data_IF_317011104554
#
_entry.id   IF_317011104554
#
_cell.length_a   1.000
_cell.length_b   1.000
_cell.length_c   1.000
_cell.angle_alpha   90.00
_cell.angle_beta   90.00
_cell.angle_gamma   90.00
#
_symmetry.space_group_name_H-M   'P 1'
#
loop_
_entity.id
_entity.type
_entity.pdbx_description
1 polymer ?
#
# COMPACT_ATOMS: atom_id res chain seq x y z
N UNK A 1 7.94 28.59 -14.68
CA UNK A 1 7.98 27.19 -14.66
C UNK A 1 7.37 27.09 -13.86
N UNK A 2 6.27 26.00 -13.54
CA UNK A 2 5.67 24.90 -12.31
C UNK A 2 6.24 23.98 -12.33
N UNK A 3 6.92 23.96 -11.22
CA UNK A 3 7.50 22.76 -10.76
C UNK A 3 6.85 21.62 -9.77
N UNK A 4 6.21 20.66 -10.44
CA UNK A 4 5.82 19.65 -9.50
C UNK A 4 6.12 18.44 -9.35
N UNK A 5 6.57 18.23 -8.15
CA UNK A 5 7.07 16.98 -7.28
C UNK A 5 6.71 16.01 -6.84
N UNK A 6 6.80 14.85 -7.44
CA UNK A 6 5.97 13.51 -6.78
C UNK A 6 6.78 12.50 -5.91
N UNK A 7 6.86 12.72 -4.90
CA UNK A 7 7.49 11.36 -3.67
C UNK A 7 6.69 9.89 -3.68
N UNK A 8 7.28 9.00 -3.95
CA UNK A 8 7.08 7.66 -4.12
C UNK A 8 6.09 6.85 -5.05
N UNK A 9 6.94 6.13 -5.76
CA UNK A 9 6.53 5.40 -7.04
C UNK A 9 5.58 4.30 -6.93
N UNK A 10 4.75 4.16 -5.49
CA UNK A 10 3.55 3.19 -5.13
C UNK A 10 2.45 3.55 -6.11
N UNK A 11 1.22 2.76 -5.81
CA UNK A 11 -0.24 3.05 -6.60
C UNK A 11 -0.39 4.08 -6.78
N UNK A 12 -0.45 5.11 -5.52
CA UNK A 12 -1.03 6.54 -5.32
C UNK A 12 -0.09 7.27 -6.65
N UNK A 13 1.06 7.30 -5.77
CA UNK A 13 2.52 8.14 -6.89
C UNK A 13 2.54 7.89 -8.49
N UNK A 14 2.53 6.73 -9.08
CA UNK A 14 2.52 6.18 -10.21
C UNK A 14 1.00 6.83 -11.29
N UNK A 15 -0.16 6.50 -10.32
CA UNK A 15 -1.01 7.25 -11.28
C UNK A 15 -0.80 8.44 -11.52
N UNK A 16 -0.69 9.27 -9.82
CA UNK A 16 -0.42 10.90 -10.24
C UNK A 16 0.20 11.51 -11.46
N UNK A 17 2.18 10.68 -11.17
CA UNK A 17 2.76 10.52 -12.14
C UNK A 17 2.06 10.42 -13.64
N UNK A 18 1.84 9.56 -13.98
CA UNK A 18 1.26 8.96 -15.21
C UNK A 18 0.26 10.19 -15.76
N UNK A 19 -0.71 10.63 -14.74
CA UNK A 19 -2.05 10.88 -14.78
C UNK A 19 -1.79 12.43 -15.54
N UNK A 20 -0.66 13.19 -14.63
CA UNK A 20 -0.45 14.32 -14.59
C UNK A 20 1.04 14.64 -15.74
N UNK A 21 1.65 13.98 -15.99
CA UNK A 21 3.00 13.79 -17.31
C UNK A 21 2.00 13.90 -18.67
N UNK A 22 0.67 13.16 -18.83
CA UNK A 22 0.19 12.47 -20.01
C UNK A 22 -0.82 14.29 -20.10
N UNK A 23 -1.18 15.01 -19.34
CA UNK A 23 -2.15 16.10 -19.32
C UNK A 23 -1.24 17.19 -19.34
N UNK A 24 -0.03 16.95 -18.81
CA UNK A 24 0.97 18.41 -19.43
C UNK A 24 1.75 18.09 -20.39
N UNK A 25 1.87 17.21 -21.18
CA UNK A 25 2.59 16.70 -22.65
C UNK A 25 2.14 17.96 -23.24
N UNK A 26 3.80 18.27 -23.61
CA UNK A 26 3.88 19.61 -24.65
C UNK A 26 3.61 21.07 -23.98
N UNK A 27 3.35 20.99 -22.68
CA UNK A 27 3.62 22.31 -21.75
C UNK A 27 4.95 22.54 -20.96
N UNK A 28 5.59 23.43 -21.50
CA UNK A 28 7.11 23.95 -21.41
C UNK A 28 6.79 24.78 -20.32
N UNK A 29 5.54 25.12 -19.91
CA UNK A 29 5.75 25.90 -18.39
C UNK A 29 5.55 24.80 -17.00
N UNK A 30 5.20 23.54 -17.57
CA UNK A 30 5.27 22.81 -16.40
C UNK A 30 6.32 21.60 -15.95
N UNK A 31 7.31 21.36 -15.33
CA UNK A 31 8.14 19.73 -14.54
C UNK A 31 7.68 19.58 -13.65
N UNK A 32 7.14 18.09 -14.32
CA UNK A 32 6.61 16.76 -13.34
C UNK A 32 7.90 15.66 -13.31
N UNK A 33 8.52 15.82 -12.13
CA UNK A 33 9.59 15.07 -11.75
C UNK A 33 8.99 14.29 -10.46
N UNK A 34 8.78 12.25 -10.65
CA UNK A 34 9.04 11.70 -9.75
C UNK A 34 10.19 11.09 -9.47
N UNK A 35 10.11 10.97 -7.93
CA UNK A 35 11.55 10.59 -6.87
C UNK A 35 10.80 8.89 -6.32
N UNK A 36 11.74 8.24 -6.52
CA UNK A 36 11.83 6.83 -6.07
C UNK A 36 13.32 6.55 -5.85
N UNK A 37 13.75 5.36 -4.83
CA UNK A 37 14.69 4.75 -4.27
C UNK A 37 15.10 3.58 -5.54
N UNK A 38 13.67 2.83 -6.08
CA UNK A 38 14.27 2.31 -6.98
C UNK A 38 13.33 2.63 -8.43
N UNK A 39 14.38 2.15 -9.33
CA UNK A 39 13.70 2.54 -10.66
C UNK A 39 12.56 1.09 -11.04
N UNK A 40 12.05 0.31 -10.57
CA UNK A 40 11.49 -1.18 -10.53
C UNK A 40 10.33 -0.45 -9.46
N UNK A 41 8.52 -0.80 -9.92
CA UNK A 41 7.76 -0.55 -9.51
C UNK A 41 7.78 -1.78 -8.90
N UNK A 42 7.32 -1.31 -7.02
CA UNK A 42 7.12 -2.65 -6.32
C UNK A 42 5.71 -2.99 -6.04
N UNK A 43 5.18 -4.53 -6.82
CA UNK A 43 3.84 -4.48 -7.11
C UNK A 43 3.86 -5.09 -5.31
N UNK A 44 3.44 -4.21 -4.34
CA UNK A 44 2.85 -4.98 -3.00
C UNK A 44 2.16 -5.72 -3.02
N UNK A 45 1.16 -5.92 -3.66
CA UNK A 45 -0.01 -7.01 -3.40
C UNK A 45 1.08 -8.37 -3.83
N UNK A 46 1.88 -8.47 -4.31
CA UNK A 46 2.79 -9.62 -4.41
C UNK A 46 4.08 -9.81 -4.03
N UNK A 47 4.15 -9.02 -2.99
CA UNK A 47 5.30 -8.96 -1.90
C UNK A 47 5.06 -10.66 -1.31
N UNK A 48 4.28 -11.00 -0.90
CA UNK A 48 4.25 -11.99 -0.21
C UNK A 48 4.24 -13.69 -1.02
N UNK A 49 4.11 -13.32 -2.60
CA UNK A 49 4.98 -14.09 -3.49
C UNK A 49 6.51 -14.05 -3.77
N UNK A 50 6.95 -13.28 -3.73
CA UNK A 50 8.08 -12.84 -3.62
C UNK A 50 8.85 -13.43 -2.63
N UNK A 51 7.87 -13.32 -1.34
CA UNK A 51 9.13 -13.84 0.37
C UNK A 51 8.61 -15.48 0.29
N UNK A 52 7.98 -15.68 -0.32
CA UNK A 52 8.37 -17.34 -0.84
C UNK A 52 8.81 -17.95 -2.12
N UNK A 53 9.83 -17.25 -2.87
CA UNK A 53 10.60 -17.35 -3.55
C UNK A 53 10.16 -17.36 -5.50
N UNK A 54 8.97 -16.95 -5.14
CA UNK A 54 8.21 -17.13 -6.42
C UNK A 54 8.66 -15.81 -7.32
N UNK A 55 8.57 -16.01 -8.88
CA UNK A 55 9.41 -15.13 -9.77
C UNK A 55 8.01 -14.48 -9.70
N UNK A 56 7.46 -12.80 -9.92
CA UNK A 56 6.42 -12.00 -10.31
C UNK A 56 7.55 -11.08 -10.99
N UNK A 57 6.79 -10.80 -12.12
CA UNK A 57 6.86 -9.94 -12.79
C UNK A 57 7.77 -8.05 -12.72
N UNK A 58 8.37 -7.73 -13.38
CA UNK A 58 9.61 -6.63 -12.95
C UNK A 58 8.95 -5.43 -14.27
N UNK A 59 8.83 -4.41 -13.15
CA UNK A 59 8.31 -3.18 -14.08
C UNK A 59 9.13 -1.84 -14.07
N UNK A 60 9.46 -1.10 -15.40
CA UNK A 60 10.49 -0.07 -15.39
C UNK A 60 9.56 0.87 -15.27
N UNK A 61 9.68 1.86 -14.33
CA UNK A 61 9.15 2.89 -13.62
C UNK A 61 9.76 3.89 -15.29
N UNK A 62 11.52 4.10 -15.13
CA UNK A 62 11.64 4.95 -16.38
C UNK A 62 10.97 4.63 -17.66
N UNK A 63 11.12 3.62 -18.32
CA UNK A 63 10.37 2.90 -19.52
C UNK A 63 8.92 2.91 -19.80
N UNK A 64 8.33 3.59 -18.28
CA UNK A 64 6.58 3.56 -18.34
C UNK A 64 6.47 4.68 -18.73
N UNK A 65 7.41 6.12 -18.06
CA UNK A 65 7.18 7.54 -18.33
C UNK A 65 7.91 7.94 -19.49
N UNK A 66 8.95 7.20 -20.07
CA UNK A 66 9.43 7.50 -21.61
C UNK A 66 8.82 8.37 -22.15
N UNK A 67 8.75 9.41 -23.03
CA UNK A 67 8.41 9.90 -24.15
C UNK A 67 7.28 10.44 -23.24
N UNK A 68 6.50 10.96 -21.91
CA UNK A 68 5.91 11.87 -21.67
C UNK A 68 6.17 13.31 -21.20
N UNK A 69 7.83 13.28 -20.98
CA UNK A 69 8.20 14.42 -20.42
C UNK A 69 8.49 14.49 -18.75
N UNK A 70 7.91 13.72 -18.75
CA UNK A 70 8.32 13.93 -16.70
C UNK A 70 9.71 13.35 -16.55
N UNK A 71 10.43 13.72 -15.48
CA UNK A 71 11.47 13.28 -15.18
C UNK A 71 11.51 12.18 -13.95
N UNK A 72 12.16 10.84 -14.30
CA UNK A 72 12.75 9.94 -12.95
C UNK A 72 13.87 10.48 -12.18
N UNK A 73 13.79 10.58 -10.84
CA UNK A 73 15.13 10.65 -10.21
C UNK A 73 15.09 9.76 -9.17
N UNK A 74 16.34 8.59 -9.53
CA UNK A 74 16.42 7.72 -8.27
C UNK A 74 16.81 8.30 -7.05
N UNK A 75 16.47 7.58 -5.56
CA UNK A 75 16.90 8.48 -4.68
C UNK A 75 15.81 8.31 -3.36
N UNK A 76 16.47 8.47 -2.50
CA UNK A 76 15.62 8.70 -1.22
C UNK A 76 15.21 9.89 -0.53
N UNK A 77 14.16 9.97 -0.29
CA UNK A 77 13.75 11.32 0.30
C UNK A 77 13.97 11.16 1.70
N UNK A 78 14.59 12.24 2.09
CA UNK A 78 15.48 12.18 3.61
C UNK A 78 15.23 13.35 4.48
N UNK A 79 14.62 14.37 3.79
CA UNK A 79 14.05 15.39 4.37
C UNK A 79 12.99 16.29 3.28
N UNK A 80 11.60 16.84 4.04
CA UNK A 80 11.37 17.59 3.44
C UNK A 80 10.66 19.19 4.35
N UNK A 81 11.06 20.06 3.43
CA UNK A 81 10.86 21.25 4.38
C UNK A 81 10.04 22.03 3.33
N UNK A 82 8.45 21.74 4.33
CA UNK A 82 7.21 22.23 3.07
C UNK A 82 7.08 24.31 3.38
N UNK A 83 7.27 24.94 3.97
CA UNK A 83 8.22 26.05 4.42
C UNK A 83 9.02 26.76 3.00
N UNK A 84 10.05 25.94 2.94
CA UNK A 84 10.71 26.64 1.98
C UNK A 84 10.11 25.60 0.85
N UNK A 85 9.57 24.80 0.85
CA UNK A 85 9.33 24.25 -0.94
C UNK A 85 10.09 23.17 -1.18
N UNK A 86 10.98 22.53 -0.45
CA UNK A 86 12.34 21.90 -0.76
C UNK A 86 12.02 20.36 -0.57
N UNK A 87 13.04 19.14 -1.25
CA UNK A 87 12.88 17.99 -1.08
C UNK A 87 14.11 17.96 -0.87
N UNK A 88 14.71 16.88 0.08
CA UNK A 88 16.18 16.50 0.12
C UNK A 88 15.90 14.80 -0.56
N UNK A 89 17.12 15.13 -1.32
CA UNK A 89 17.62 13.23 -1.49
C UNK A 89 18.63 13.00 -1.54
N UNK A 90 18.71 11.72 -0.69
CA UNK A 90 20.00 11.11 -0.95
C UNK A 90 21.06 11.75 0.39
N UNK A 91 20.61 13.28 1.58
CA UNK A 91 20.57 14.29 2.05
C UNK A 91 21.92 14.75 0.94
N UNK A 92 22.55 15.07 -0.53
CA UNK A 92 23.23 15.58 -0.99
C UNK A 92 22.27 16.29 -2.21
N UNK A 93 21.08 15.89 -2.69
CA UNK A 93 20.16 16.96 -3.59
C UNK A 93 19.29 17.43 -3.10
N UNK A 94 18.90 18.74 -3.81
CA UNK A 94 17.85 19.53 -2.94
C UNK A 94 16.51 19.54 -4.33
N UNK A 95 15.69 19.45 -4.48
CA UNK A 95 14.75 19.54 -5.09
C UNK A 95 13.68 20.43 -4.63
N UNK A 96 13.85 21.71 -5.26
CA UNK A 96 12.40 22.47 -5.15
C UNK A 96 11.19 22.34 -5.96
N UNK A 97 10.15 22.68 -5.29
CA UNK A 97 8.65 22.26 -6.15
C UNK A 97 7.79 23.64 -5.70
N UNK A 98 6.64 23.78 -6.70
CA UNK A 98 5.86 24.85 -6.43
C UNK A 98 4.45 24.02 -5.96
N UNK A 99 4.36 22.50 -7.15
CA UNK A 99 3.81 21.84 -6.14
C UNK A 99 4.06 20.20 -5.81
N UNK A 100 3.64 19.88 -4.47
CA UNK A 100 4.23 18.89 -4.21
C UNK A 100 2.90 17.52 -4.02
N UNK A 101 3.32 16.59 -4.44
CA UNK A 101 1.96 15.52 -4.41
C UNK A 101 3.38 14.00 -3.50
N UNK A 102 2.79 14.50 -2.12
CA UNK A 102 3.23 13.27 -1.10
C UNK A 102 2.57 11.77 -0.73
N UNK A 103 3.59 10.72 -1.47
CA UNK A 103 3.09 9.81 -2.04
C UNK A 103 4.13 8.62 -1.30
N UNK A 104 4.54 9.08 -0.25
CA UNK A 104 5.60 8.21 -0.05
C UNK A 104 4.91 6.60 0.93
N UNK A 105 3.67 6.69 1.18
CA UNK A 105 2.97 5.47 1.42
C UNK A 105 3.22 5.13 3.29
N UNK A 106 2.98 3.76 3.77
CA UNK A 106 3.88 3.53 5.15
C UNK A 106 4.53 2.18 4.92
N UNK A 107 4.94 2.44 6.07
CA UNK A 107 5.70 1.06 6.80
C UNK A 107 5.44 0.15 7.71
N UNK A 108 5.48 -0.90 8.09
CA UNK A 108 5.31 -1.49 9.11
C UNK A 108 5.59 -0.45 10.56
N UNK A 109 4.24 -0.54 11.46
CA UNK A 109 4.53 -0.40 12.78
C UNK A 109 5.21 -1.33 13.19
N UNK A 110 6.56 -1.19 14.31
CA UNK A 110 7.64 -2.02 14.89
C UNK A 110 6.91 -1.85 16.67
N UNK A 111 7.61 -3.48 16.93
CA UNK A 111 7.42 -3.49 18.03
C UNK A 111 9.16 -3.40 18.98
N UNK A 112 9.71 -3.36 20.19
CA UNK A 112 11.29 -3.98 20.40
C UNK A 112 11.36 -5.22 19.67
N UNK A 113 12.84 -5.18 18.94
CA UNK A 113 13.49 -6.56 18.22
C UNK A 113 12.90 -6.83 16.88
N UNK A 114 12.02 -6.21 16.28
CA UNK A 114 11.31 -6.02 15.00
C UNK A 114 12.63 -6.11 14.03
N UNK A 115 13.00 -4.55 13.77
CA UNK A 115 14.27 -4.37 13.19
C UNK A 115 15.31 -5.10 13.06
N UNK A 116 15.85 -6.00 14.06
CA UNK A 116 16.92 -6.61 14.27
C UNK A 116 16.47 -8.01 13.89
N UNK A 117 15.19 -8.29 14.49
CA UNK A 117 15.27 -10.06 14.35
C UNK A 117 13.79 -10.93 13.18
N UNK A 118 13.18 -9.57 12.51
CA UNK A 118 12.01 -9.93 12.27
C UNK A 118 12.67 -9.86 10.32
N UNK A 119 11.24 -10.38 9.85
CA UNK A 119 11.31 -9.84 8.19
C UNK A 119 9.82 -8.82 8.11
N UNK A 120 9.85 -8.02 6.86
CA UNK A 120 8.42 -7.25 6.85
C UNK A 120 8.71 -7.48 5.26
N UNK A 121 7.47 -7.01 4.68
CA UNK A 121 7.15 -6.72 3.67
C UNK A 121 7.03 -5.26 3.20
N UNK A 122 8.23 -4.59 3.94
CA UNK A 122 8.21 -2.95 3.14
C UNK A 122 8.62 -2.81 1.29
N UNK A 123 9.41 -3.65 1.17
CA UNK A 123 10.29 -3.53 0.17
C UNK A 123 10.74 -5.06 -1.01
N UNK A 124 10.72 -5.10 -2.34
CA UNK A 124 11.43 -6.11 -2.66
C UNK A 124 12.36 -6.87 -2.16
N UNK A 125 12.98 -6.02 -1.81
CA UNK A 125 14.52 -6.63 -1.31
C UNK A 125 14.28 -6.98 0.30
N UNK A 126 13.49 -6.44 0.92
CA UNK A 126 13.33 -7.29 2.70
C UNK A 126 12.29 -8.82 2.20
N UNK A 127 11.23 -8.51 1.00
CA UNK A 127 11.01 -9.96 0.39
C UNK A 127 11.93 -11.36 -0.18
N UNK A 128 12.97 -10.69 -0.71
CA UNK A 128 14.02 -11.46 -1.70
C UNK A 128 14.57 -12.11 0.04
N UNK A 129 15.20 -11.15 0.84
CA UNK A 129 15.91 -11.97 2.50
C UNK A 129 14.75 -12.69 2.88
N UNK A 130 13.50 -12.33 2.76
CA UNK A 130 12.80 -13.82 3.37
C UNK A 130 12.45 -14.68 3.16
N UNK A 131 12.56 -14.46 1.23
CA UNK A 131 12.50 -15.90 0.40
C UNK A 131 13.85 -17.00 0.68
N UNK A 132 15.05 -16.52 0.90
CA UNK A 132 16.65 -17.10 0.81
C UNK A 132 16.90 -17.74 2.41
N UNK A 133 16.00 -16.97 3.28
CA UNK A 133 15.81 -17.48 4.58
C UNK A 133 14.70 -18.48 4.98
N UNK A 134 13.89 -18.50 4.68
CA UNK A 134 12.75 -20.23 4.37
C UNK A 134 13.22 -21.05 3.30
N UNK A 135 13.92 -20.83 2.43
CA UNK A 135 14.66 -22.20 1.53
C UNK A 135 15.94 -22.70 2.32
N UNK A 136 16.75 -21.33 3.40
CA UNK A 136 17.45 -22.36 3.82
C UNK A 136 17.27 -23.18 4.94
N UNK A 137 15.97 -22.03 5.92
CA UNK A 137 15.59 -22.89 7.34
C UNK A 137 15.05 -24.45 6.78
N UNK A 138 14.43 -24.85 5.66
CA UNK A 138 13.94 -25.61 5.73
C UNK A 138 13.27 -26.87 6.25
N UNK A 139 13.12 -26.88 7.57
CA UNK A 139 12.23 -27.25 8.57
C UNK A 139 12.33 -26.60 9.81
N UNK A 140 11.50 -26.01 10.64
CA UNK A 140 11.04 -25.56 12.08
C UNK A 140 9.64 -24.35 11.92
N UNK A 141 9.74 -23.45 12.55
CA UNK A 141 8.89 -22.74 12.79
C UNK A 141 8.59 -21.35 12.11
N UNK A 142 7.68 -20.65 11.64
CA UNK A 142 7.65 -19.49 11.30
C UNK A 142 6.31 -19.24 11.51
N UNK A 143 6.46 -17.73 12.35
CA UNK A 143 5.57 -16.92 13.39
C UNK A 143 5.26 -15.94 12.12
N UNK A 144 4.04 -15.84 11.51
CA UNK A 144 3.74 -14.68 11.02
C UNK A 144 2.69 -13.92 11.83
N UNK A 145 2.71 -12.79 11.94
CA UNK A 145 2.42 -11.70 12.87
C UNK A 145 1.65 -10.64 12.33
N UNK A 146 0.76 -11.07 12.76
CA UNK A 146 -0.54 -10.12 12.23
C UNK A 146 -1.42 -10.91 11.75
N UNK A 147 -2.84 -10.88 11.55
CA UNK A 147 -4.22 -11.32 11.41
C UNK A 147 -4.62 -10.35 10.09
N UNK A 148 -4.50 -9.86 9.71
CA UNK A 148 -4.48 -8.66 8.69
C UNK A 148 -4.32 -9.48 7.08
N UNK A 149 -4.74 -8.74 6.08
CA UNK A 149 -5.28 -9.50 4.89
C UNK A 149 -3.70 -10.21 4.39
N UNK A 150 -2.64 -9.43 4.72
CA UNK A 150 -1.11 -9.51 4.31
C UNK A 150 -0.41 -10.66 4.79
N UNK A 151 -0.55 -10.30 6.36
CA UNK A 151 -0.47 -11.91 7.43
C UNK A 151 -1.18 -13.28 6.62
N UNK A 152 -2.29 -13.33 6.32
CA UNK A 152 -3.03 -14.34 6.06
C UNK A 152 -2.58 -14.98 4.63
N UNK A 153 -2.34 -14.09 3.49
CA UNK A 153 -1.50 -14.28 2.16
C UNK A 153 -0.42 -14.53 2.77
N UNK A 154 0.41 -14.50 3.49
CA UNK A 154 1.71 -14.51 3.65
C UNK A 154 2.14 -16.35 4.14
N UNK A 155 1.51 -16.34 5.33
CA UNK A 155 0.92 -17.59 5.99
C UNK A 155 0.09 -18.51 5.05
N UNK A 156 -0.95 -18.70 4.16
CA UNK A 156 -1.24 -19.65 3.17
C UNK A 156 0.06 -19.89 2.24
N UNK A 157 0.78 -18.84 1.60
CA UNK A 157 1.63 -18.99 0.68
C UNK A 157 2.87 -19.45 1.15
N UNK A 158 3.09 -19.49 2.20
CA UNK A 158 4.61 -19.96 3.03
C UNK A 158 4.52 -21.50 3.32
N UNK A 159 3.21 -21.90 4.06
CA UNK A 159 2.38 -23.24 3.64
C UNK A 159 2.36 -24.18 3.07
N UNK A 160 2.25 -23.39 2.05
CA UNK A 160 1.78 -23.93 0.46
C UNK A 160 3.05 -23.94 -0.25
N UNK A 161 3.92 -23.11 -0.16
CA UNK A 161 5.48 -23.20 -1.05
C UNK A 161 6.74 -24.10 0.18
N UNK A 162 6.74 -24.16 1.44
CA UNK A 162 7.69 -24.33 1.82
C UNK A 162 6.84 -25.83 3.17
N UNK A 163 6.24 -26.74 2.83
CA UNK A 163 5.22 -28.21 3.02
C UNK A 163 6.09 -28.39 4.74
N UNK A 164 7.40 -28.08 4.88
CA UNK A 164 8.24 -28.37 5.83
C UNK A 164 8.40 -27.71 6.95
N UNK A 165 7.38 -26.40 6.94
CA UNK A 165 7.63 -25.45 7.80
C UNK A 165 6.38 -25.58 8.69
N UNK A 166 6.29 -25.46 9.78
CA UNK A 166 5.38 -25.33 10.87
C UNK A 166 4.68 -23.68 10.83
N UNK A 167 3.80 -23.26 9.94
CA UNK A 167 3.58 -22.01 10.04
C UNK A 167 2.83 -21.55 11.24
N UNK A 168 3.20 -20.32 11.95
CA UNK A 168 1.61 -19.88 12.68
C UNK A 168 1.85 -18.08 12.51
N UNK A 169 0.14 -18.41 12.38
CA UNK A 169 -0.83 -16.99 11.96
C UNK A 169 -1.05 -16.24 13.14
N UNK A 170 -0.18 -15.31 13.94
CA UNK A 170 -0.61 -14.71 15.36
C UNK A 170 -0.49 -13.34 15.02
N UNK A 171 -1.95 -13.06 16.46
CA UNK A 171 -2.65 -11.55 16.32
C UNK A 171 -3.78 -11.15 17.21
N UNK A 172 -3.84 -10.43 17.53
CA UNK A 172 -4.99 -9.58 18.20
C UNK A 172 -6.42 -10.25 17.80
N UNK A 173 -6.47 -10.08 16.26
CA UNK A 173 -8.13 -10.49 16.40
C UNK A 173 -7.93 -11.98 15.23
N UNK A 174 -9.21 -12.04 14.80
CA UNK A 174 -9.78 -13.08 13.87
C UNK A 174 -9.18 -13.27 12.58
N UNK A 175 -8.94 -14.00 11.63
CA UNK A 175 -8.80 -13.66 10.45
C UNK A 175 -9.73 -13.76 9.34
N UNK A 176 -10.00 -12.71 8.70
CA UNK A 176 -11.25 -12.54 8.05
C UNK A 176 -12.51 -11.98 8.98
N UNK A 177 -11.87 -10.74 10.03
CA UNK A 177 -12.84 -10.67 11.14
C UNK A 177 -13.91 -9.81 10.08
N UNK A 178 -13.50 -8.93 9.24
CA UNK A 178 -14.32 -7.79 8.57
C UNK A 178 -14.68 -8.31 7.40
N UNK A 179 -15.05 -9.86 7.37
CA UNK A 179 -16.02 -10.65 5.86
C UNK A 179 -16.91 -11.10 7.09
N UNK A 180 -18.56 -11.51 5.98
CA UNK A 180 -19.53 -12.39 6.70
C UNK A 180 -19.32 -14.06 6.83
N UNK A 181 -19.41 -13.96 7.92
CA UNK A 181 -19.65 -15.88 8.40
C UNK A 181 -19.11 -16.67 7.51
N UNK A 182 -19.85 -16.83 6.21
CA UNK A 182 -19.65 -17.52 5.30
C UNK A 182 -18.57 -17.80 4.62
N UNK A 183 -17.29 -16.40 3.97
CA UNK A 183 -16.29 -16.21 3.79
C UNK A 183 -15.31 -16.54 4.42
N UNK A 184 -15.71 -15.88 5.72
CA UNK A 184 -14.71 -15.83 6.89
C UNK A 184 -14.52 -17.74 7.09
N UNK A 185 -15.41 -18.18 7.34
CA UNK A 185 -15.25 -19.80 7.45
C UNK A 185 -14.64 -20.59 6.31
N UNK A 186 -14.85 -20.00 5.06
CA UNK A 186 -13.83 -20.63 3.95
C UNK A 186 -12.97 -20.32 3.91
N UNK A 187 -12.13 -18.97 4.81
CA UNK A 187 -11.07 -18.50 4.83
C UNK A 187 -10.17 -19.46 6.18
N UNK A 188 -10.89 -19.56 6.71
CA UNK A 188 -10.68 -20.09 8.21
C UNK A 188 -9.78 -21.50 7.54
N UNK A 189 -11.45 -22.21 6.79
CA UNK A 189 -11.10 -23.80 6.79
C UNK A 189 -9.98 -24.24 5.50
N UNK A 190 -9.47 -23.03 4.79
CA UNK A 190 -8.48 -22.93 3.85
C UNK A 190 -7.33 -22.86 4.64
N UNK A 191 -6.89 -22.19 5.40
CA UNK A 191 -6.14 -22.06 6.70
C UNK A 191 -5.51 -23.54 7.19
N UNK A 192 -6.10 -23.74 8.05
CA UNK A 192 -6.66 -25.41 8.42
C UNK A 192 -5.86 -26.30 7.45
N UNK A 193 -6.71 -26.27 5.88
CA UNK A 193 -6.00 -27.12 5.12
C UNK A 193 -4.55 -27.23 4.49
N UNK A 194 -3.65 -26.15 5.22
CA UNK A 194 -3.09 -25.67 4.54
C UNK A 194 -1.78 -26.37 5.60
N UNK A 195 -2.28 -26.41 6.84
CA UNK A 195 -1.62 -27.06 8.05
C UNK A 195 -1.57 -25.46 8.85
N UNK A 196 -1.77 -24.23 8.80
CA UNK A 196 -1.29 -22.92 9.39
C UNK A 196 -2.59 -22.98 10.64
N UNK A 197 -1.60 -22.67 11.74
CA UNK A 197 -2.22 -22.68 13.10
C UNK A 197 -2.40 -21.56 13.52
N UNK A 198 -3.69 -21.09 13.77
CA UNK A 198 -3.96 -19.76 13.72
C UNK A 198 -3.71 -19.52 15.47
N UNK A 199 -3.66 -18.05 16.17
CA UNK A 199 -3.24 -17.82 17.66
C UNK A 199 -3.88 -16.43 17.42
N UNK A 200 -5.31 -16.11 17.56
CA UNK A 200 -6.06 -15.19 17.50
C UNK A 200 -6.00 -14.77 18.89
N UNK A 201 -6.19 -13.16 19.62
CA UNK A 201 -6.28 -12.55 20.99
C UNK A 201 -5.17 -12.79 21.47
N UNK A 202 -4.03 -12.60 20.81
CA UNK A 202 -2.54 -12.97 21.20
C UNK A 202 -1.76 -11.39 20.64
N UNK A 203 -0.90 -11.13 21.16
CA UNK A 203 -0.30 -9.54 21.40
C UNK A 203 1.13 -9.76 21.27
N UNK A 204 1.85 -9.63 20.37
CA UNK A 204 3.14 -9.80 20.16
C UNK A 204 3.96 -8.17 20.69
N UNK A 205 4.59 -8.66 22.23
CA UNK A 205 5.32 -7.32 22.66
C UNK A 205 6.77 -6.94 22.24
N UNK A 206 7.33 -8.03 21.81
CA UNK A 206 8.85 -8.00 21.61
C UNK A 206 9.00 -9.12 20.82
N UNK A 207 10.01 -9.17 19.82
CA UNK A 207 10.70 -9.94 19.17
C UNK A 207 11.58 -10.30 19.35
N UNK A 208 12.74 -11.72 19.74
CA UNK A 208 13.69 -12.10 19.98
C UNK A 208 14.34 -12.64 19.03
N UNK A 209 15.43 -13.25 19.26
CA UNK A 209 16.74 -13.76 18.03
C UNK A 209 15.66 -14.85 17.46
N UNK A 210 15.11 -15.95 18.50
CA UNK A 210 14.29 -17.19 18.07
C UNK A 210 13.15 -17.14 18.70
N UNK A 211 12.45 -15.98 19.11
CA UNK A 211 11.28 -15.93 19.76
C UNK A 211 10.27 -14.79 19.82
N UNK A 212 9.23 -14.60 19.52
CA UNK A 212 8.48 -13.71 20.37
C UNK A 212 7.48 -13.59 21.36
N UNK A 213 7.70 -12.97 22.43
CA UNK A 213 7.03 -12.32 23.64
C UNK A 213 6.26 -11.90 23.63
N UNK A 214 4.82 -12.67 23.90
CA UNK A 214 3.64 -11.75 24.23
C UNK A 214 3.04 -11.31 25.20
N UNK A 215 2.21 -10.19 25.02
CA UNK A 215 1.34 -9.46 26.10
C UNK A 215 1.17 -9.72 27.44
N UNK A 216 0.87 -11.21 27.35
CA UNK A 216 1.09 -12.15 29.03
C UNK A 216 2.23 -12.73 29.66
N UNK A 217 3.58 -12.42 28.82
CA UNK A 217 4.56 -12.68 29.45
C UNK A 217 4.80 -14.06 28.45
N UNK A 218 3.88 -14.65 27.94
CA UNK A 218 4.39 -16.02 27.47
C UNK A 218 5.46 -16.13 26.53
N UNK A 219 6.63 -16.88 26.36
CA UNK A 219 7.20 -16.49 25.30
C UNK A 219 7.15 -17.95 24.12
N UNK A 220 6.57 -17.80 22.55
CA UNK A 220 7.21 -18.44 22.02
C UNK A 220 8.22 -18.66 21.01
N UNK A 221 8.36 -20.42 20.57
CA UNK A 221 9.89 -19.74 19.83
C UNK A 221 9.16 -19.82 18.35
N UNK A 222 10.51 -19.49 17.76
CA UNK A 222 10.11 -18.41 16.16
C UNK A 222 11.86 -18.88 15.41
N UNK A 223 11.69 -19.76 14.65
CA UNK A 223 12.95 -19.84 13.51
C UNK A 223 13.09 -18.32 12.86
N UNK A 224 11.89 -18.24 12.49
CA UNK A 224 11.92 -16.85 11.58
C UNK A 224 10.11 -16.07 11.85
N UNK A 225 10.75 -14.88 12.05
CA UNK A 225 9.23 -14.08 12.34
C UNK A 225 9.01 -13.09 11.38
N UNK A 226 8.10 -13.52 10.73
CA UNK A 226 7.76 -12.41 9.43
C UNK A 226 6.80 -11.33 10.24
N UNK A 227 6.76 -10.24 10.31
CA UNK A 227 6.01 -9.30 10.56
C UNK A 227 4.93 -8.10 9.76
N UNK A 228 3.69 -8.73 9.61
CA UNK A 228 2.96 -7.69 8.63
C UNK A 228 2.25 -7.44 9.97
N UNK A 229 2.08 -6.59 11.12
CA UNK A 229 1.22 -6.13 12.15
C UNK A 229 1.52 -4.72 11.85
N UNK A 230 0.04 -3.86 11.87
CA UNK A 230 0.38 -2.54 11.61
C UNK A 230 0.99 -2.06 10.64
N UNK A 231 0.66 -0.46 10.24
CA UNK A 231 1.20 0.13 9.46
C UNK A 231 1.50 2.21 9.82
N UNK A 232 2.37 2.16 9.60
CA UNK A 232 2.69 3.87 10.16
C UNK A 232 3.14 4.92 8.78
N UNK A 233 2.88 5.36 8.98
CA UNK A 233 3.33 7.00 7.82
C UNK A 233 4.94 7.33 8.39
N UNK A 234 5.96 7.67 7.42
CA UNK A 234 7.10 7.79 7.91
C UNK A 234 7.22 9.42 8.66
N UNK A 235 7.73 9.77 9.71
CA UNK A 235 7.98 10.66 10.25
C UNK A 235 8.58 11.86 9.65
N UNK A 236 9.00 11.77 8.52
CA UNK A 236 9.24 13.13 7.50
C UNK A 236 7.89 13.89 7.28
N UNK A 237 6.81 14.15 7.16
CA UNK A 237 5.36 14.29 6.94
C UNK A 237 5.42 15.22 8.25
N UNK A 238 5.92 15.00 9.90
CA UNK A 238 5.24 15.58 10.70
C UNK A 238 6.54 16.15 11.17
N UNK A 239 7.73 16.13 10.82
CA UNK A 239 9.46 17.07 10.46
C UNK A 239 8.90 17.91 9.33
N UNK A 240 8.12 17.70 8.66
CA UNK A 240 8.30 18.82 7.82
C UNK A 240 7.09 19.75 7.88
N UNK A 241 6.68 20.20 9.05
CA UNK A 241 5.58 20.88 9.40
C UNK A 241 4.47 20.78 8.77
N UNK A 242 3.91 19.72 8.29
CA UNK A 242 2.47 18.98 8.07
C UNK A 242 1.81 18.63 9.04
N UNK A 243 0.40 18.93 9.05
CA UNK A 243 -0.50 18.33 9.98
C UNK A 243 -0.68 16.71 9.97
N UNK A 244 -0.59 16.22 10.78
CA UNK A 244 -0.27 14.61 10.90
C UNK A 244 -1.65 14.08 11.86
N UNK A 245 -2.17 12.83 12.06
CA UNK A 245 -2.87 11.60 12.89
C UNK A 245 -2.01 11.38 13.00
N UNK A 246 -2.48 10.66 14.36
CA UNK A 246 -1.75 9.89 15.14
C UNK A 246 -1.04 8.56 14.66
N UNK A 247 -0.89 8.05 13.60
CA UNK A 247 -0.32 7.28 12.60
C UNK A 247 0.91 8.07 12.01
N UNK A 248 0.79 9.52 11.69
CA UNK A 248 1.57 10.17 11.33
C UNK A 248 1.19 10.47 9.48
N UNK A 249 0.04 9.79 9.30
CA UNK A 249 -1.04 10.14 8.15
C UNK A 249 -1.08 11.75 7.90
N UNK A 250 -0.57 12.80 6.84
CA UNK A 250 -0.58 14.11 6.61
C UNK A 250 -2.63 14.45 6.49
N UNK A 251 -2.98 14.88 7.22
CA UNK A 251 -4.40 15.21 7.66
C UNK A 251 -4.68 16.18 6.27
N UNK A 252 -5.98 15.87 5.66
CA UNK A 252 -5.72 16.52 3.95
C UNK A 252 -7.35 17.16 4.16
N UNK A 253 -7.62 18.37 3.62
CA UNK A 253 -9.15 18.91 3.27
C UNK A 253 -10.12 17.59 1.85
N UNK A 254 -10.89 18.23 1.59
CA UNK A 254 -11.55 17.34 0.86
C UNK A 254 -11.28 17.32 -0.56
N UNK A 255 -10.46 18.14 -1.17
CA UNK A 255 -9.47 17.70 -2.66
C UNK A 255 -7.84 17.47 -2.26
N UNK A 256 -8.02 16.72 -0.94
CA UNK A 256 -6.99 16.06 -0.99
C UNK A 256 -5.41 17.04 -1.07
N UNK A 257 -5.79 18.28 -0.66
CA UNK A 257 -4.63 18.99 -0.08
C UNK A 257 -4.10 18.97 1.21
N UNK A 258 -3.09 18.97 1.54
CA UNK A 258 -2.65 19.29 3.01
C UNK A 258 -3.57 20.28 3.91
N UNK A 259 -4.08 20.61 5.44
CA UNK A 259 -4.55 21.71 5.84
C UNK A 259 -3.91 22.81 6.16
N UNK A 260 -2.23 22.30 6.55
CA UNK A 260 -1.00 23.54 6.37
C UNK A 260 -0.80 23.65 5.80
N UNK A 261 -0.39 23.43 4.46
CA UNK A 261 0.19 23.47 3.05
C UNK A 261 -0.40 22.87 2.30
N UNK A 262 -1.17 24.05 1.48
CA UNK A 262 -2.48 23.86 0.16
C UNK A 262 -1.72 23.40 -1.07
N UNK A 263 -0.75 23.90 -1.17
CA UNK A 263 0.71 23.03 -2.30
C UNK A 263 1.32 22.18 -2.37
N UNK A 264 0.80 21.08 -1.00
CA UNK A 264 0.87 19.81 -1.10
C UNK A 264 -0.11 19.05 -0.82
N UNK A 265 -0.31 18.10 -2.16
CA UNK A 265 -1.21 17.47 -1.72
C UNK A 265 -0.84 15.70 -1.82
N UNK A 266 -1.50 14.86 -0.57
CA UNK A 266 -0.89 13.58 -0.05
C UNK A 266 -1.97 12.89 -0.70
N UNK A 267 -1.63 11.69 -1.24
CA UNK A 267 -2.25 10.49 -1.51
C UNK A 267 -1.77 9.10 -0.85
N UNK A 268 -2.71 8.27 -1.10
CA UNK A 268 -2.34 6.74 -0.81
C UNK A 268 -2.07 6.67 1.07
N UNK A 269 -1.76 6.00 0.87
CA UNK A 269 -1.49 5.34 2.68
C UNK A 269 -1.05 6.57 3.37
N UNK A 270 -0.09 7.19 2.61
CA UNK A 270 0.60 8.07 3.59
C UNK A 270 -0.62 9.40 4.11
N UNK A 271 -1.83 9.39 3.48
CA UNK A 271 -3.03 10.44 3.86
C UNK A 271 -3.80 10.15 4.80
N UNK A 272 -4.36 11.00 5.58
CA UNK A 272 -5.59 10.79 6.43
C UNK A 272 -6.91 11.32 5.65
N UNK A 273 -7.08 10.75 4.46
CA UNK A 273 -8.17 11.26 3.94
C UNK A 273 -9.97 10.83 4.29
N UNK A 274 -10.22 12.00 4.80
CA UNK A 274 -11.71 11.93 5.39
C UNK A 274 -12.98 11.35 4.01
N UNK A 275 -13.82 10.64 4.18
CA UNK A 275 -14.76 10.81 3.53
C UNK A 275 -16.29 10.24 4.77
N UNK A 276 -17.89 10.34 4.12
CA UNK A 276 -18.50 10.56 4.78
C UNK A 276 -19.00 9.31 5.99
N UNK A 277 -17.99 8.28 5.59
CA UNK A 277 -18.05 7.20 6.38
C UNK A 277 -16.66 6.99 7.39
N UNK A 278 -15.87 8.35 7.34
CA UNK A 278 -14.78 8.34 8.34
C UNK A 278 -13.57 8.31 7.44
N UNK A 279 -12.53 7.84 7.87
CA UNK A 279 -11.03 8.33 7.68
C UNK A 279 -11.00 6.89 6.86
N UNK A 280 -10.28 7.01 5.35
CA UNK A 280 -10.29 5.81 4.62
C UNK A 280 -8.97 4.86 4.90
N UNK A 281 -9.10 3.71 5.34
CA UNK A 281 -8.01 2.52 5.31
C UNK A 281 -7.42 2.48 4.10
N UNK A 282 -6.01 2.34 4.57
CA UNK A 282 -4.91 2.50 3.15
C UNK A 282 -4.99 1.02 2.15
N UNK A 283 -5.17 1.01 1.15
CA UNK A 283 -5.33 0.34 -0.22
C UNK A 283 -5.17 1.02 -1.55
N UNK A 284 -4.40 -0.13 -1.86
CA UNK A 284 -4.10 0.18 -4.03
C UNK A 284 -5.71 0.48 -4.25
N UNK A 285 -6.48 -0.22 -3.63
CA UNK A 285 -8.03 0.60 -4.63
C UNK A 285 -8.64 1.61 -4.31
N UNK A 286 -7.88 2.51 -3.40
CA UNK A 286 -8.27 3.82 -2.64
C UNK A 286 -7.11 4.69 -3.22
N UNK A 287 -5.80 3.92 -2.98
CA UNK A 287 -4.70 4.82 -3.40
C UNK A 287 -4.66 5.91 -4.78
N UNK A 288 -4.80 4.67 -6.05
CA UNK A 288 -4.57 5.02 -7.36
C UNK A 288 -5.81 6.11 -7.18
N UNK A 289 -7.15 5.87 -7.37
CA UNK A 289 -7.96 6.89 -7.46
C UNK A 289 -7.80 8.46 -6.92
N UNK A 290 -6.86 8.14 -5.86
CA UNK A 290 -6.15 9.52 -4.91
C UNK A 290 -5.41 10.33 -5.91
N UNK A 291 -4.34 9.25 -6.44
CA UNK A 291 -3.40 9.85 -7.32
C UNK A 291 -3.65 10.61 -8.68
N UNK A 292 -4.49 9.76 -9.39
CA UNK A 292 -5.53 10.51 -10.24
C UNK A 292 -5.91 11.76 -10.01
N UNK A 293 -6.58 11.41 -9.16
CA UNK A 293 -7.55 13.08 -8.38
C UNK A 293 -6.55 13.88 -8.17
N UNK A 294 -5.16 13.65 -7.46
CA UNK A 294 -4.42 14.71 -7.12
C UNK A 294 -3.93 15.42 -8.46
N UNK A 295 -3.58 14.70 -9.62
CA UNK A 295 -3.30 14.79 -10.89
C UNK A 295 -4.03 15.64 -11.36
N UNK A 296 -5.32 15.47 -11.19
CA UNK A 296 -6.37 16.06 -11.98
C UNK A 296 -6.59 18.00 -11.55
N UNK A 297 -6.41 17.60 -10.14
CA UNK A 297 -6.44 18.87 -9.05
C UNK A 297 -5.95 19.92 -9.61
N UNK A 298 -4.24 19.34 -9.54
CA UNK A 298 -2.93 20.14 -9.95
C UNK A 298 -3.15 20.49 -11.43
N UNK A 299 -3.41 19.78 -11.75
CA UNK A 299 -3.81 20.27 -13.48
C UNK A 299 -5.32 21.08 -13.91
N UNK A 300 -5.99 21.20 -13.04
CA UNK A 300 -7.26 22.17 -12.87
C UNK A 300 -6.35 23.89 -12.07
N UNK A 301 -5.57 23.32 -11.39
CA UNK A 301 -5.16 25.07 -10.95
C UNK A 301 -4.39 25.16 -11.61
N UNK A 302 -3.49 24.57 -12.55
CA UNK A 302 -2.44 24.99 -13.30
C UNK A 302 -3.41 25.62 -14.65
N UNK A 303 -4.70 25.96 -14.69
CA UNK A 303 -5.59 26.17 -15.59
C UNK A 303 -6.46 27.80 -15.14
N UNK A 304 -5.77 27.96 -13.52
CA UNK A 304 -6.85 28.93 -13.14
C UNK A 304 -8.31 27.98 -12.57
N UNK A 305 -8.50 26.97 -12.49
CA UNK A 305 -9.83 26.47 -12.35
C UNK A 305 -9.42 25.84 -10.42
N UNK A 306 -10.93 25.56 -9.96
CA UNK A 306 -10.84 25.30 -8.48
C UNK A 306 -10.80 24.18 -8.53
N UNK A 307 -9.60 22.77 -7.52
CA UNK A 307 -9.79 21.38 -7.33
C UNK A 307 -11.37 21.35 -7.28
N UNK A 308 -11.44 19.72 -7.68
CA UNK A 308 -12.60 18.99 -7.12
C UNK A 308 -12.87 18.39 -5.45
N UNK A 309 -13.71 18.08 -5.33
CA UNK A 309 -13.79 16.89 -3.62
C UNK A 309 -13.74 15.41 -4.54
N UNK A 310 -12.78 14.96 -3.44
CA UNK A 310 -12.24 13.78 -3.61
C UNK A 310 -13.77 12.55 -3.00
N UNK A 311 -14.18 11.32 -3.75
CA UNK A 311 -14.91 10.95 -3.67
C UNK A 311 -14.15 9.25 -3.57
N UNK A 312 -14.71 8.36 -2.68
CA UNK A 312 -14.17 7.04 -3.42
C UNK A 312 -14.95 6.52 -2.05
N UNK A 313 -15.31 4.83 -2.87
CA UNK A 313 -16.05 3.85 -1.54
C UNK A 313 -15.61 2.36 -2.20
N UNK A 314 -15.41 1.91 -1.40
CA UNK A 314 -14.77 0.34 -1.49
C UNK A 314 -15.64 -0.38 -2.26
N UNK A 315 -15.21 -1.42 -2.58
CA UNK A 315 -16.23 -2.47 -3.04
C UNK A 315 -16.21 -4.11 -2.85
N UNK A 316 -14.53 -4.21 -2.52
CA UNK A 316 -14.36 -5.66 -2.41
C UNK A 316 -12.78 -6.21 -1.45
N UNK A 317 -13.13 -6.89 -0.96
CA UNK A 317 -11.97 -7.91 -0.41
C UNK A 317 -11.33 -9.00 -0.41
N UNK A 318 -10.50 -9.05 -1.55
CA UNK A 318 -9.93 -9.60 -2.04
C UNK A 318 -8.67 -10.90 -1.15
N UNK A 319 -8.79 -12.38 -0.97
CA UNK A 319 -7.52 -12.68 -0.08
C UNK A 319 -7.04 -13.89 -0.98
N UNK A 320 -6.09 -14.12 -1.01
CA UNK A 320 -5.08 -15.12 -1.86
C UNK A 320 -5.17 -16.53 -0.16
N UNK A 321 -5.40 -17.53 -0.66
CA UNK A 321 -5.19 -18.32 0.40
C UNK A 321 -4.53 -19.99 -0.35
N UNK A 322 -3.32 -19.53 -0.27
CA UNK A 322 -2.25 -19.89 -1.52
C UNK A 322 -2.68 -19.82 -3.09
N UNK A 323 -2.02 -20.29 -4.08
CA UNK A 323 -2.05 -20.15 -5.74
C UNK A 323 -2.90 -20.70 -6.04
N UNK A 324 -3.80 -21.61 -5.72
CA UNK A 324 -5.21 -22.29 -5.75
C UNK A 324 -6.42 -21.65 -5.89
N UNK A 325 -6.10 -21.32 -4.54
CA UNK A 325 -7.52 -20.41 -3.89
C UNK A 325 -7.72 -19.33 -3.40
N UNK A 326 -8.71 -18.86 -3.33
CA UNK A 326 -8.88 -17.65 -3.13
C UNK A 326 -10.66 -17.27 -1.96
N UNK A 327 -10.60 -16.06 -1.27
CA UNK A 327 -11.86 -15.62 -0.89
C UNK A 327 -11.83 -14.48 -1.80
N UNK A 328 -13.05 -13.53 -2.15
CA UNK A 328 -13.56 -12.04 -2.21
C UNK A 328 -14.71 -11.90 -1.87
N UNK A 329 -14.77 -10.98 -0.85
CA UNK A 329 -15.84 -11.02 -0.08
C UNK A 329 -15.68 -8.68 -0.78
N UNK A 330 -17.14 -9.23 -1.47
CA UNK A 330 -17.74 -7.66 -1.80
C UNK A 330 -17.92 -7.05 -0.70
N UNK A 331 -18.31 -5.39 -1.08
CA UNK A 331 -18.24 -4.57 -0.06
C UNK A 331 -19.22 -3.54 -0.45
N UNK A 332 -19.88 -2.59 0.51
CA UNK A 332 -20.73 -1.32 0.31
C UNK A 332 -19.57 -0.72 0.28
N UNK A 333 -19.65 1.15 0.02
CA UNK A 333 -18.59 1.84 -0.43
C UNK A 333 -18.10 2.26 1.04
N UNK A 334 -18.70 2.16 2.25
CA UNK A 334 -18.41 2.32 3.63
C UNK A 334 -17.39 1.03 4.28
N UNK A 335 -17.05 0.25 2.95
CA UNK A 335 -16.60 -0.86 3.58
C UNK A 335 -17.02 -2.46 4.25
N UNK A 336 -18.22 -1.90 4.47
CA UNK A 336 -19.24 -3.00 5.50
C UNK A 336 -19.78 -4.06 4.26
N UNK A 337 -19.19 -5.52 4.55
CA UNK A 337 -19.57 -6.74 3.81
C UNK A 337 -20.73 -7.06 3.67
N UNK A 338 -20.70 -7.17 1.83
CA UNK A 338 -22.30 -7.61 1.20
C UNK A 338 -22.70 -8.50 1.66
N UNK A 339 -23.39 -9.32 1.46
CA UNK A 339 -23.66 -10.79 1.41
C UNK A 339 -23.23 -11.62 -0.34
N UNK A 340 -22.77 -11.18 -1.12
CA UNK A 340 -21.85 -11.27 -2.29
C UNK A 340 -20.67 -11.70 -2.26
N UNK A 341 -20.26 -12.99 -2.63
CA UNK A 341 -19.08 -13.43 -2.13
C UNK A 341 -18.43 -14.73 -3.40
N UNK A 342 -17.03 -14.76 -3.13
CA UNK A 342 -16.78 -15.92 -4.33
C UNK A 342 -15.73 -16.08 -3.38
N UNK A 343 -15.44 -17.39 -3.90
CA UNK A 343 -14.42 -18.78 -3.14
C UNK A 343 -13.75 -19.30 -4.44
N UNK A 344 -12.66 -20.01 -4.03
CA UNK A 344 -11.91 -20.78 -5.10
C UNK A 344 -11.41 -20.50 -6.39
N UNK A 345 -11.81 -21.14 -7.44
CA UNK A 345 -11.53 -20.68 -9.17
C UNK A 345 -11.48 -19.68 -9.37
N UNK A 346 -12.84 -19.55 -9.24
CA UNK A 346 -13.66 -17.82 -9.54
C UNK A 346 -12.87 -16.75 -8.90
N UNK A 347 -12.62 -16.82 -7.44
CA UNK A 347 -12.26 -15.72 -6.65
C UNK A 347 -10.52 -15.70 -6.71
N UNK A 348 -9.89 -16.42 -7.30
CA UNK A 348 -8.33 -16.74 -7.79
C UNK A 348 -8.76 -15.88 -9.50
N UNK A 349 -9.67 -15.77 -10.33
CA UNK A 349 -9.23 -15.23 -11.37
C UNK A 349 -9.72 -14.13 -10.83
N UNK A 350 -10.90 -13.51 -10.44
CA UNK A 350 -10.81 -12.30 -9.71
C UNK A 350 -9.73 -11.68 -9.30
N UNK A 351 -9.21 -11.77 -8.42
CA UNK A 351 -8.02 -11.65 -7.59
C UNK A 351 -7.38 -11.19 -8.72
N UNK A 352 -6.28 -11.96 -9.48
CA UNK A 352 -5.45 -12.16 -10.33
C UNK A 352 -5.51 -11.00 -11.48
N UNK A 353 -6.85 -10.67 -11.31
CA UNK A 353 -7.45 -9.45 -12.72
C UNK A 353 -6.88 -8.31 -12.16
N UNK A 354 -7.69 -7.85 -10.67
CA UNK A 354 -7.10 -6.54 -10.06
C UNK A 354 -5.91 -6.65 -9.33
N UNK A 355 -5.16 -7.73 -9.16
CA UNK A 355 -3.75 -7.53 -9.35
C UNK A 355 -3.10 -7.19 -10.45
N UNK A 356 -3.31 -7.49 -11.21
CA UNK A 356 -2.54 -7.37 -12.32
C UNK A 356 -3.08 -6.44 -13.44
N UNK A 357 -3.78 -5.36 -12.77
CA UNK A 357 -4.50 -4.29 -13.42
C UNK A 357 -3.43 -2.80 -13.05
N UNK A 358 -3.22 -2.94 -12.34
CA UNK A 358 -2.63 -1.54 -12.05
C UNK A 358 -1.59 -1.02 -12.90
N UNK A 359 -0.39 -1.94 -13.85
CA UNK A 359 0.56 -1.29 -14.21
C UNK A 359 0.14 -1.30 -15.81
N UNK A 360 -0.83 -1.92 -16.54
CA UNK A 360 -1.77 -1.61 -17.87
C UNK A 360 -2.58 -0.44 -17.69
N UNK A 361 -2.53 -0.26 -16.52
CA UNK A 361 -3.66 1.11 -16.32
C UNK A 361 -3.01 2.34 -16.33
N UNK A 362 -1.73 2.06 -16.11
CA UNK A 362 -0.44 3.27 -16.04
C UNK A 362 -0.19 3.56 -17.73
N UNK A 363 -0.41 2.54 -18.35
CA UNK A 363 -0.03 2.78 -19.94
C UNK A 363 -1.42 3.16 -20.56
N UNK A 364 -1.90 2.84 -20.20
CA UNK A 364 -3.16 3.26 -20.49
C UNK A 364 -3.27 5.18 -20.15
N UNK A 365 -3.26 5.14 -18.99
CA UNK A 365 -3.47 6.57 -18.41
C UNK A 365 -2.56 7.35 -19.04
N UNK A 366 -1.28 6.91 -19.95
CA UNK A 366 0.06 7.96 -20.15
C UNK A 366 -0.36 8.15 -21.84
N UNK A 367 -1.48 7.16 -22.65
CA UNK A 367 -2.15 7.24 -23.64
C UNK A 367 -3.47 8.16 -23.66
N UNK A 368 -4.46 7.36 -22.92
CA UNK A 368 -5.29 8.71 -22.43
C UNK A 368 -6.00 8.84 -21.04
N UNK A 369 -5.33 10.17 -20.90
CA UNK A 369 -5.68 10.59 -19.49
C UNK A 369 -6.85 10.38 -19.13
N UNK A 370 -8.22 10.65 -19.84
CA UNK A 370 -9.78 10.29 -19.45
C UNK A 370 -9.58 8.52 -18.98
N UNK A 371 -9.06 7.62 -18.96
CA UNK A 371 -9.23 6.46 -19.11
C UNK A 371 -8.75 6.39 -17.38
N UNK A 372 -8.07 6.61 -16.41
CA UNK A 372 -7.61 6.78 -14.87
C UNK A 372 -9.00 7.47 -14.28
N UNK A 373 -10.19 8.03 -14.84
CA UNK A 373 -11.09 8.87 -14.23
C UNK A 373 -12.09 7.99 -13.32
N UNK A 374 -11.65 6.57 -13.59
CA UNK A 374 -13.02 5.42 -13.64
C UNK A 374 -12.75 4.81 -12.24
N UNK A 375 -13.44 5.43 -11.16
CA UNK A 375 -13.59 4.95 -9.76
C UNK A 375 -15.15 4.61 -9.29
N UNK A 376 -15.25 3.58 -8.66
CA UNK A 376 -16.29 3.75 -7.50
C UNK A 376 -16.33 5.13 -6.42
N UNK A 377 -17.26 6.14 -6.74
CA UNK A 377 -17.36 7.16 -6.09
C UNK A 377 -18.39 7.22 -4.61
N UNK A 378 -18.15 6.40 -3.93
CA UNK A 378 -19.58 6.00 -2.73
C UNK A 378 -20.87 6.92 -2.77
N UNK A 379 -21.18 7.38 -3.88
CA UNK A 379 -23.01 7.81 -3.63
C UNK A 379 -23.13 8.25 -2.36
N UNK A 380 -23.95 8.49 -1.72
CA UNK A 380 -24.40 8.54 -0.70
C UNK A 380 -23.44 8.83 0.76
N UNK A 381 -22.89 7.84 0.61
CA UNK A 381 -21.74 6.90 1.38
C UNK A 381 -20.76 8.32 1.58
N UNK A 382 -20.35 8.80 0.47
CA UNK A 382 -19.42 10.05 0.73
C UNK A 382 -19.73 11.50 0.53
N UNK A 383 -21.32 11.39 0.71
CA UNK A 383 -21.56 13.15 0.73
C UNK A 383 -21.39 13.47 2.36
N UNK A 384 -21.17 14.50 2.05
CA UNK A 384 -21.28 15.43 3.27
C UNK A 384 -19.36 15.64 3.86
N UNK A 385 -18.75 15.48 3.18
CA UNK A 385 -17.28 16.00 3.48
C UNK A 385 -17.35 17.38 2.88
N UNK A 386 -17.03 17.90 3.66
CA UNK A 386 -16.71 19.93 3.77
C UNK A 386 -15.36 19.54 3.84
#
# INVERSE_FOLDING_TARGET
>A
MENVVILGAGYAGMAAATQLAARTKGRDDVRVTLVNPQATFTERLRLHMTGTGQQVARFDIPELLAGTGARFVRGWVTAVDADAKTVRIDDERVLHYDTLVYALGTVADTVPGVDDHAYTLNSFQDAELLADRLTRLGSGTVVVAGTGLTGVESAAEIAEQHPGLDVVLLGRGEPGANMREKPRAYLQAALERLGVTVRAGAEIVKVLPDAVELAGGETMHADVVLWTSGTRAAPLAAAAGLATDERGRIVTDATLRSVTHPDVYAVGDAAAIKQGYGVMHGTCQGGMPAGVHAAVSIFRVLQGKQPKVFRFGYYHTPVSLGRGDAVVQFTHPDDRPRRLFLTGRPAVRYKETVTASPWPTYGRMKKLPASGAFWPRGGRFTRGVR
#
